data_IF_689276903442
#
_entry.id   IF_689276903442
#
_cell.length_a   1.000
_cell.length_b   1.000
_cell.length_c   1.000
_cell.angle_alpha   90.00
_cell.angle_beta   90.00
_cell.angle_gamma   90.00
#
_symmetry.space_group_name_H-M   'P 1'
#
loop_
_entity.id
_entity.type
_entity.pdbx_description
1 polymer ?
#
# COMPACT_ATOMS: atom_id res chain seq x y z
N UNK A 1 -6.43 13.57 -4.00
CA UNK A 1 -5.15 12.39 -3.73
C UNK A 1 -5.25 13.11 -2.34
N UNK A 2 -3.89 11.78 -1.69
CA UNK A 2 -3.18 12.19 -0.43
C UNK A 2 -2.16 11.49 -0.66
N UNK A 3 -1.05 11.89 -0.14
CA UNK A 3 0.28 11.39 0.12
C UNK A 3 0.86 11.71 1.50
N UNK A 4 1.48 10.56 1.76
CA UNK A 4 2.39 10.21 3.21
C UNK A 4 3.43 9.77 2.58
N UNK A 5 4.01 11.03 3.84
CA UNK A 5 5.44 10.58 3.83
C UNK A 5 6.43 11.07 4.94
N UNK A 6 7.59 10.90 5.57
CA UNK A 6 7.54 11.00 6.98
C UNK A 6 8.67 12.16 6.65
N UNK A 7 9.07 13.04 5.36
CA UNK A 7 10.19 13.77 4.76
C UNK A 7 9.47 14.69 4.42
N UNK A 8 8.74 15.06 3.98
CA UNK A 8 8.39 16.62 3.61
C UNK A 8 8.54 16.32 1.82
N UNK A 9 9.38 15.02 1.44
CA UNK A 9 9.69 15.30 -0.13
C UNK A 9 8.73 15.26 -1.06
N UNK A 10 7.57 15.09 -0.80
CA UNK A 10 6.26 14.71 -1.66
C UNK A 10 6.26 16.41 -2.08
N UNK A 11 6.38 17.57 -1.21
CA UNK A 11 5.72 18.41 -1.62
C UNK A 11 7.02 19.01 -2.81
N UNK A 12 8.00 18.48 -2.22
CA UNK A 12 9.09 19.45 -3.43
C UNK A 12 9.24 18.55 -4.71
N UNK A 13 8.56 17.43 -4.70
CA UNK A 13 8.31 16.27 -5.94
C UNK A 13 7.07 16.92 -6.83
N UNK A 14 6.36 17.19 -6.00
CA UNK A 14 4.90 17.38 -6.64
C UNK A 14 4.56 19.34 -6.95
N UNK A 15 4.66 20.31 -6.03
CA UNK A 15 4.28 21.64 -5.99
C UNK A 15 5.29 22.05 -7.61
N UNK A 16 6.74 22.24 -7.68
CA UNK A 16 7.11 22.57 -9.02
C UNK A 16 6.97 22.19 -10.59
N UNK A 17 6.94 20.74 -10.69
CA UNK A 17 6.66 20.63 -11.81
C UNK A 17 4.79 21.02 -12.70
N UNK A 18 4.98 21.36 -14.07
CA UNK A 18 4.12 21.22 -14.38
C UNK A 18 3.08 20.77 -14.78
N UNK A 19 3.23 19.32 -14.76
CA UNK A 19 2.33 18.07 -14.98
C UNK A 19 1.93 17.20 -13.60
N UNK A 20 1.62 16.74 -12.74
CA UNK A 20 1.36 16.37 -11.62
C UNK A 20 0.96 14.62 -12.26
N UNK A 21 1.12 13.87 -11.83
CA UNK A 21 0.62 12.68 -12.36
C UNK A 21 0.52 11.48 -11.02
N UNK A 22 -0.77 10.92 -10.75
CA UNK A 22 -1.26 10.70 -9.78
C UNK A 22 -1.52 9.22 -9.95
N UNK A 23 -0.51 8.07 -9.82
CA UNK A 23 -0.88 6.58 -9.93
C UNK A 23 -1.30 5.88 -8.52
N UNK A 24 -2.41 5.25 -9.02
CA UNK A 24 -2.94 4.35 -7.61
C UNK A 24 -3.75 2.87 -7.90
N UNK A 25 -3.46 2.36 -7.02
CA UNK A 25 -4.87 1.18 -7.15
C UNK A 25 -6.00 1.25 -6.75
N UNK A 26 -6.72 0.98 -7.99
CA UNK A 26 -7.74 0.92 -7.38
C UNK A 26 -8.65 0.51 -6.45
N UNK A 27 -8.08 -0.53 -5.75
CA UNK A 27 -8.17 -0.70 -3.89
C UNK A 27 -8.06 -0.01 -3.05
N UNK A 28 -7.54 1.88 -3.33
CA UNK A 28 -7.21 2.56 -2.23
C UNK A 28 -7.94 3.78 -2.50
N UNK A 29 -9.06 3.93 -3.06
CA UNK A 29 -10.52 4.35 -3.36
C UNK A 29 -11.17 4.69 -2.31
N UNK A 30 -11.06 5.62 -1.89
CA UNK A 30 -12.39 5.75 -0.46
C UNK A 30 -13.31 6.69 -0.32
N UNK A 31 -14.37 6.42 -0.30
CA UNK A 31 -15.76 7.14 0.09
C UNK A 31 -16.16 8.41 0.20
N UNK A 32 -15.10 8.86 1.40
CA UNK A 32 -15.06 10.29 1.70
C UNK A 32 -13.59 10.56 2.80
N UNK A 33 -13.63 11.68 3.18
CA UNK A 33 -12.40 12.20 3.80
C UNK A 33 -12.43 11.63 5.14
N UNK A 34 -13.62 11.63 6.21
CA UNK A 34 -13.89 10.20 7.30
C UNK A 34 -13.11 9.15 6.70
N UNK A 35 -13.36 8.66 6.12
CA UNK A 35 -12.77 6.95 6.09
C UNK A 35 -11.21 7.18 5.76
N UNK A 36 -10.76 8.12 4.88
CA UNK A 36 -9.30 8.50 4.56
C UNK A 36 -8.69 8.91 5.99
N UNK A 37 -9.16 9.49 6.84
CA UNK A 37 -8.35 9.90 7.83
C UNK A 37 -8.53 8.54 9.03
N UNK A 38 -9.66 8.08 8.64
CA UNK A 38 -9.67 6.76 9.74
C UNK A 38 -8.32 5.75 9.29
N UNK A 39 -8.15 5.79 7.48
CA UNK A 39 -7.12 4.60 7.46
C UNK A 39 -5.93 5.20 7.71
N UNK A 40 -5.39 6.50 7.87
CA UNK A 40 -4.16 7.08 7.62
C UNK A 40 -3.70 7.26 8.82
N UNK A 41 -4.55 7.01 10.19
CA UNK A 41 -4.67 7.04 11.77
C UNK A 41 -3.99 5.72 12.16
N UNK A 42 -4.76 4.51 11.46
CA UNK A 42 -4.44 2.62 11.47
C UNK A 42 -2.68 2.83 10.56
N UNK A 43 -2.78 3.17 9.29
CA UNK A 43 -1.26 3.10 9.13
C UNK A 43 -0.46 3.62 9.72
N UNK A 44 -0.23 4.90 10.16
CA UNK A 44 0.83 5.22 11.08
C UNK A 44 0.85 4.39 12.06
N UNK A 45 -0.32 4.31 12.95
CA UNK A 45 -0.05 3.59 14.31
C UNK A 45 0.56 2.48 13.76
N UNK A 46 0.46 1.57 13.09
CA UNK A 46 0.65 0.10 12.57
C UNK A 46 2.22 0.57 12.09
N UNK A 47 2.97 1.59 11.08
CA UNK A 47 3.71 1.59 10.67
C UNK A 47 4.85 1.97 11.26
N UNK A 48 4.58 2.79 12.60
CA UNK A 48 5.31 3.68 13.72
C UNK A 48 5.20 3.93 14.50
N UNK A 49 3.80 3.43 15.18
CA UNK A 49 3.21 3.60 16.48
C UNK A 49 3.10 5.00 17.10
N UNK A 50 3.36 6.17 15.78
CA UNK A 50 2.71 7.47 15.85
C UNK A 50 1.52 7.41 16.47
N UNK A 51 0.60 8.60 16.88
CA UNK A 51 -0.74 8.75 16.55
C UNK A 51 -1.45 9.34 15.36
N UNK A 52 -0.17 10.22 14.60
CA UNK A 52 -0.56 11.26 13.66
C UNK A 52 1.01 10.68 12.59
N UNK A 53 0.60 11.07 11.62
CA UNK A 53 1.37 11.16 10.16
C UNK A 53 2.32 12.51 10.46
N UNK A 54 3.87 12.54 10.08
CA UNK A 54 4.19 13.88 10.39
C UNK A 54 4.24 14.85 8.76
N UNK A 55 3.63 13.98 7.94
CA UNK A 55 3.66 14.50 7.02
C UNK A 55 2.54 14.11 5.60
N UNK A 56 1.37 14.83 5.79
CA UNK A 56 0.63 13.95 4.85
C UNK A 56 -0.38 15.36 3.93
N UNK A 57 0.16 15.02 2.44
CA UNK A 57 -0.13 16.48 1.71
C UNK A 57 -1.54 15.78 0.88
N UNK A 58 -2.36 16.72 1.06
CA UNK A 58 -3.59 16.44 -0.21
C UNK A 58 -3.78 17.15 -1.39
N UNK A 59 -3.54 16.82 -2.35
CA UNK A 59 -3.30 17.29 -3.92
C UNK A 59 -5.06 17.36 -4.05
N UNK A 60 -5.81 18.52 -4.58
CA UNK A 60 -7.24 18.57 -5.12
C UNK A 60 -7.17 19.06 -6.17
N UNK A 61 -5.74 19.04 -7.23
CA UNK A 61 -6.12 19.19 -8.64
C UNK A 61 -5.28 20.19 -9.21
N UNK A 62 -5.36 21.09 -10.36
CA UNK A 62 -4.21 22.02 -10.64
C UNK A 62 -4.15 23.03 -10.19
N UNK A 63 -3.38 23.91 -10.08
CA UNK A 63 -3.56 25.20 -9.32
C UNK A 63 -4.75 26.32 -9.90
N UNK A 64 -4.91 26.92 -9.20
CA UNK A 64 -6.09 27.70 -9.39
C UNK A 64 -5.10 29.18 -10.76
N UNK A 65 -6.17 30.15 -10.92
CA UNK A 65 -5.87 30.73 -11.04
C UNK A 65 -4.97 32.32 -10.19
N UNK A 66 -3.99 32.55 -10.69
CA UNK A 66 -3.13 32.98 -9.47
C UNK A 66 -2.21 32.81 -8.39
N UNK A 67 -2.42 31.33 -8.06
CA UNK A 67 -1.84 30.77 -7.55
C UNK A 67 -0.49 30.37 -8.19
N UNK A 68 0.98 30.62 -7.62
CA UNK A 68 2.29 30.86 -8.26
C UNK A 68 2.80 29.41 -7.75
N UNK A 69 2.44 28.30 -6.38
CA UNK A 69 2.90 26.96 -6.76
C UNK A 69 1.73 26.39 -7.26
N UNK A 70 1.95 24.97 -7.10
CA UNK A 70 1.05 23.76 -7.71
C UNK A 70 1.26 23.62 -9.60
N UNK A 71 0.99 22.40 -9.95
CA UNK A 71 0.57 21.82 -11.10
C UNK A 71 -0.17 22.64 -11.93
N UNK A 72 -0.11 22.66 -12.89
CA UNK A 72 -0.70 23.42 -14.00
C UNK A 72 -1.90 22.34 -14.96
N UNK A 73 -0.94 21.10 -14.69
CA UNK A 73 -1.88 20.06 -14.85
C UNK A 73 -2.28 18.53 -13.74
N UNK A 74 -3.03 18.58 -13.56
CA UNK A 74 -3.14 17.20 -12.43
C UNK A 74 -3.86 15.85 -13.21
N UNK A 75 -3.44 14.70 -13.55
CA UNK A 75 -4.23 13.41 -13.56
C UNK A 75 -4.03 12.76 -12.52
N UNK A 76 -5.08 11.54 -12.44
CA UNK A 76 -5.18 10.32 -11.67
C UNK A 76 -5.47 9.63 -12.41
N UNK A 77 -4.53 8.29 -12.54
CA UNK A 77 -4.18 7.09 -13.18
C UNK A 77 -4.81 5.81 -12.23
N UNK A 78 -5.85 5.04 -12.30
CA UNK A 78 -6.21 4.14 -11.85
C UNK A 78 -6.18 2.85 -12.09
N UNK A 79 -4.96 2.18 -11.84
CA UNK A 79 -4.75 1.07 -11.78
C UNK A 79 -5.24 -0.14 -11.31
N UNK A 80 -6.08 -1.38 -12.22
CA UNK A 80 -6.19 -2.34 -11.70
C UNK A 80 -5.45 -3.50 -11.75
N UNK A 81 -4.42 -3.96 -12.44
CA UNK A 81 -3.72 -5.13 -12.39
C UNK A 81 -3.89 -6.28 -11.75
N UNK A 82 -5.29 -6.45 -11.91
CA UNK A 82 -5.56 -7.62 -11.34
C UNK A 82 -6.61 -7.20 -10.17
N UNK A 83 -6.75 -6.53 -9.67
CA UNK A 83 -7.45 -6.25 -8.52
C UNK A 83 -8.83 -6.14 -8.48
N UNK A 84 -9.70 -5.94 -9.57
CA UNK A 84 -10.53 -6.53 -9.78
C UNK A 84 -10.81 -8.22 -10.03
N UNK A 85 -10.28 -9.04 -10.03
CA UNK A 85 -10.18 -10.67 -9.80
C UNK A 85 -9.96 -10.79 -8.73
N UNK A 86 -9.25 -10.01 -8.06
CA UNK A 86 -9.33 -10.32 -6.17
C UNK A 86 -10.49 -10.14 -5.78
N UNK A 87 -10.79 -8.79 -6.54
CA UNK A 87 -12.50 -8.13 -5.60
C UNK A 87 -13.22 -9.61 -5.93
N UNK A 88 -13.50 -10.03 -6.83
CA UNK A 88 -14.31 -11.17 -7.60
C UNK A 88 -14.20 -12.07 -6.74
N UNK A 89 -12.78 -12.85 -6.12
CA UNK A 89 -12.84 -13.96 -5.52
C UNK A 89 -12.78 -13.68 -4.06
N UNK A 90 -13.97 -14.56 -3.15
CA UNK A 90 -14.24 -14.81 -2.36
C UNK A 90 -12.33 -14.38 -1.33
N UNK A 91 -11.76 -15.81 -1.71
CA UNK A 91 -10.59 -16.10 -0.96
C UNK A 91 -9.08 -15.01 -1.03
N UNK A 92 -9.34 -14.45 -2.02
CA UNK A 92 -8.22 -13.00 -2.17
C UNK A 92 -9.29 -11.61 -1.42
N UNK A 93 -10.11 -11.39 -1.62
CA UNK A 93 -10.39 -9.89 -1.59
C UNK A 93 -10.32 -9.38 -0.27
N UNK A 94 -10.12 -9.94 0.47
CA UNK A 94 -9.72 -9.46 2.17
C UNK A 94 -8.21 -8.98 2.03
N UNK A 95 -7.52 -9.45 1.23
CA UNK A 95 -5.92 -8.88 0.67
C UNK A 95 -6.13 -7.43 -0.26
N UNK A 96 -7.14 -7.00 -0.69
CA UNK A 96 -7.54 -5.60 -1.13
C UNK A 96 -7.70 -4.68 0.30
N UNK A 97 -7.94 -4.68 1.57
CA UNK A 97 -7.88 -3.63 2.58
C UNK A 97 -6.04 -3.73 2.92
N UNK A 98 -5.46 -4.27 2.50
CA UNK A 98 -4.18 -3.94 2.88
C UNK A 98 -3.82 -2.40 2.84
N UNK A 99 -3.01 -1.83 3.74
CA UNK A 99 -2.84 -0.39 3.96
C UNK A 99 -1.17 -0.41 3.77
N UNK A 100 -0.68 -1.21 3.45
CA UNK A 100 1.17 -1.43 3.50
C UNK A 100 2.02 -0.33 4.39
N UNK A 101 1.20 -0.94 6.14
CA UNK A 101 2.06 -0.45 6.97
C UNK A 101 2.91 -1.51 7.07
N UNK A 102 3.47 -2.41 6.67
CA UNK A 102 4.34 -3.02 6.79
C UNK A 102 4.46 -4.16 8.41
N UNK A 103 3.68 -4.07 9.05
CA UNK A 103 3.48 -4.34 10.70
C UNK A 103 3.78 -6.07 10.54
N UNK A 104 2.98 -7.06 9.51
CA UNK A 104 3.48 -8.22 9.28
C UNK A 104 4.65 -8.89 8.98
N UNK A 105 5.45 -7.99 8.51
CA UNK A 105 6.90 -8.09 8.14
C UNK A 105 7.83 -8.20 8.64
N UNK A 106 7.54 -6.61 9.89
CA UNK A 106 8.34 -6.73 11.44
C UNK A 106 7.77 -8.07 12.06
N UNK A 107 7.10 -8.59 12.03
CA UNK A 107 6.65 -10.06 12.85
C UNK A 107 6.87 -11.22 12.07
N UNK A 108 7.34 -11.28 10.81
CA UNK A 108 7.71 -12.37 10.15
C UNK A 108 9.24 -12.94 10.18
N UNK A 109 9.28 -14.29 10.54
CA UNK A 109 10.58 -14.53 11.12
C UNK A 109 11.26 -15.17 9.96
N UNK A 110 10.65 -15.50 8.54
CA UNK A 110 11.47 -15.41 7.39
C UNK A 110 11.83 -14.20 6.51
N UNK A 111 11.28 -13.05 6.75
CA UNK A 111 11.71 -11.56 6.10
C UNK A 111 12.38 -11.05 7.16
N UNK A 112 12.82 -11.47 8.35
CA UNK A 112 13.69 -10.81 9.60
C UNK A 112 14.95 -11.61 8.93
N UNK A 113 15.14 -12.77 8.53
CA UNK A 113 16.40 -13.65 7.96
C UNK A 113 17.04 -13.24 7.23
N UNK A 114 16.10 -13.03 5.88
CA UNK A 114 16.31 -13.00 4.19
C UNK A 114 16.25 -11.63 3.78
N UNK A 115 15.49 -10.83 4.28
CA UNK A 115 15.02 -9.02 4.08
C UNK A 115 14.55 -9.43 2.41
N UNK A 116 13.74 -7.93 2.19
CA UNK A 116 12.84 -7.95 1.57
C UNK A 116 13.45 -8.45 -0.32
N UNK A 117 14.63 -7.78 -0.43
CA UNK A 117 15.50 -8.64 -1.63
C UNK A 117 15.42 -9.65 -1.98
N UNK A 118 15.05 -11.23 -1.18
CA UNK A 118 15.09 -11.86 -1.47
C UNK A 118 13.89 -12.53 -2.42
N UNK A 119 12.87 -11.20 -2.08
CA UNK A 119 11.38 -11.84 -2.23
C UNK A 119 11.26 -12.03 -4.14
N UNK A 120 12.07 -11.12 -4.50
CA UNK A 120 12.55 -10.62 -5.77
C UNK A 120 11.48 -9.54 -6.80
N UNK A 121 10.61 -9.21 -5.64
CA UNK A 121 9.30 -8.55 -6.26
C UNK A 121 9.15 -7.33 -5.82
N UNK A 122 8.44 -6.73 -5.94
CA UNK A 122 7.84 -5.05 -5.46
C UNK A 122 7.47 -5.49 -4.45
N UNK A 123 6.43 -6.75 -3.68
CA UNK A 123 6.15 -6.43 -2.30
C UNK A 123 6.59 -7.85 -2.02
N UNK A 124 7.69 -7.74 -0.61
CA UNK A 124 7.92 -8.51 0.22
C UNK A 124 7.25 -8.76 1.29
N UNK A 125 7.82 -9.92 1.88
CA UNK A 125 7.21 -10.24 2.90
C UNK A 125 5.83 -11.10 3.07
N UNK A 126 4.91 -11.18 4.21
CA UNK A 126 3.83 -11.96 4.33
C UNK A 126 2.70 -11.40 2.89
N UNK A 127 2.52 -10.13 3.14
CA UNK A 127 1.79 -9.73 1.84
C UNK A 127 2.21 -9.81 0.66
N UNK A 128 3.10 -9.83 0.54
CA UNK A 128 4.21 -10.20 -1.26
C UNK A 128 3.96 -11.24 -1.45
N UNK A 129 4.02 -12.19 -0.52
CA UNK A 129 3.88 -13.56 -1.11
C UNK A 129 2.43 -13.80 -1.39
N UNK A 130 1.71 -13.31 -1.10
CA UNK A 130 0.22 -13.69 -1.47
C UNK A 130 -0.27 -12.91 -2.40
N UNK A 131 0.34 -11.33 -2.58
CA UNK A 131 -0.34 -10.43 -3.93
C UNK A 131 0.84 -11.17 -5.00
N UNK A 132 2.10 -11.36 -5.00
CA UNK A 132 2.74 -11.33 -6.15
C UNK A 132 2.29 -12.72 -6.95
N UNK A 133 1.98 -13.53 -6.16
CA UNK A 133 1.33 -14.74 -7.48
C UNK A 133 -0.07 -14.70 -8.42
N UNK A 134 -0.45 -12.87 -7.44
CA UNK A 134 -1.60 -12.84 -8.37
C UNK A 134 -1.56 -11.82 -9.55
N UNK A 135 -0.53 -11.22 -9.21
CA UNK A 135 0.00 -9.92 -10.63
C UNK A 135 1.24 -10.55 -11.16
N UNK A 136 1.93 -11.65 -11.03
CA UNK A 136 2.84 -12.25 -11.44
C UNK A 136 2.50 -13.33 -12.24
N UNK A 137 1.64 -14.00 -11.77
CA UNK A 137 1.47 -15.59 -12.08
C UNK A 137 2.40 -16.53 -11.37
N UNK A 138 1.51 -17.28 -10.99
CA UNK A 138 2.19 -18.68 -10.16
C UNK A 138 3.44 -19.70 -10.42
N UNK A 139 3.47 -19.64 -11.43
CA UNK A 139 4.55 -20.26 -12.43
C UNK A 139 5.82 -19.58 -11.83
N UNK A 140 6.22 -18.22 -11.77
CA UNK A 140 7.28 -17.12 -11.53
C UNK A 140 7.19 -16.66 -10.30
N UNK A 141 6.31 -17.20 -9.06
CA UNK A 141 6.29 -16.80 -7.97
C UNK A 141 5.94 -17.95 -7.40
N UNK A 142 6.13 -19.38 -7.42
CA UNK A 142 5.89 -20.37 -6.61
C UNK A 142 6.63 -20.64 -5.67
N UNK A 143 7.85 -20.35 -5.28
CA UNK A 143 8.81 -20.69 -3.97
C UNK A 143 8.10 -19.27 -3.03
N UNK A 144 7.40 -18.41 -3.08
CA UNK A 144 6.90 -17.19 -2.38
C UNK A 144 6.13 -17.87 -1.48
N UNK A 145 4.90 -18.82 -1.65
CA UNK A 145 4.27 -18.94 -0.24
C UNK A 145 4.89 -20.37 -0.15
N UNK A 146 5.89 -21.10 -0.64
CA UNK A 146 6.78 -22.31 0.54
C UNK A 146 7.67 -21.11 1.46
N UNK A 147 7.83 -19.78 1.15
CA UNK A 147 8.91 -19.28 2.24
C UNK A 147 8.03 -18.33 3.43
N UNK A 148 6.87 -19.71 3.85
CA UNK A 148 6.45 -19.32 5.21
C UNK A 148 6.34 -20.27 6.26
N UNK A 149 6.35 -20.09 7.76
CA UNK A 149 6.24 -21.04 8.73
C UNK A 149 4.53 -21.14 9.18
N UNK A 150 3.81 -20.18 8.86
CA UNK A 150 2.83 -20.52 9.53
C UNK A 150 2.16 -20.16 10.62
N UNK A 151 3.00 -19.67 10.96
CA UNK A 151 2.61 -19.13 12.46
C UNK A 151 1.81 -17.75 13.32
N UNK A 152 1.41 -17.66 11.77
CA UNK A 152 0.07 -16.80 12.17
C UNK A 152 0.55 -15.42 12.74
N UNK A 153 1.83 -14.93 12.59
CA UNK A 153 1.86 -13.54 13.76
C UNK A 153 1.54 -12.36 12.75
N UNK A 154 1.36 -12.45 11.50
CA UNK A 154 1.44 -11.57 10.56
C UNK A 154 -0.03 -11.34 10.51
N UNK A 155 -0.71 -12.08 11.20
CA UNK A 155 -2.19 -12.07 11.21
C UNK A 155 -3.08 -11.13 12.08
N UNK A 156 -2.03 -11.49 13.19
CA UNK A 156 -2.56 -11.17 14.74
C UNK A 156 -2.11 -9.73 14.75
N UNK A 157 -0.91 -9.38 14.08
CA UNK A 157 -0.05 -7.74 14.09
C UNK A 157 -0.80 -6.60 12.81
N UNK A 158 -2.07 -7.56 12.20
CA UNK A 158 -2.43 -7.14 10.74
C UNK A 158 -3.48 -5.72 11.56
N UNK A 159 -3.56 -4.42 10.89
CA UNK A 159 -4.32 -3.53 11.57
C UNK A 159 -5.73 -3.90 11.37
N UNK A 160 -6.27 -4.29 9.85
CA UNK A 160 -7.01 -4.69 9.10
C UNK A 160 -7.46 -5.92 9.00
N UNK A 161 -7.29 -6.69 9.53
CA UNK A 161 -7.72 -8.43 10.15
C UNK A 161 -7.57 -9.24 8.62
N UNK A 162 -6.76 -9.03 7.79
CA UNK A 162 -6.22 -10.09 7.03
C UNK A 162 -5.32 -11.68 7.08
N UNK A 163 -6.36 -12.21 6.52
CA UNK A 163 -6.12 -13.99 7.06
C UNK A 163 -4.66 -14.33 6.17
N UNK A 164 -3.72 -13.53 6.34
CA UNK A 164 -2.42 -13.66 5.31
C UNK A 164 -1.70 -15.41 5.54
N UNK A 165 -1.91 -16.16 6.45
CA UNK A 165 -1.63 -17.87 6.67
C UNK A 165 -2.89 -18.34 5.51
N UNK A 166 -3.99 -18.25 5.60
CA UNK A 166 -4.87 -18.91 4.95
C UNK A 166 -4.91 -18.32 3.18
N UNK A 167 -4.59 -17.37 2.93
CA UNK A 167 -4.61 -17.22 1.83
C UNK A 167 -3.10 -17.06 1.08
N UNK A 168 -2.12 -18.43 1.69
CA UNK A 168 -1.14 -18.50 1.03
C UNK A 168 -1.29 -19.81 0.52
#
# INVERSE_FOLDING_TARGET
TCTVTNEGNAELTTSPPRVHIVTAGIEKLVPSLPHAFALLRLLVRSATGADVTQYTTFHCGPKAAGEQDGPEEFHIVLVDNGRTKMLAEAGLRDMLRCLRCGACMNHCVVFRQMGGHAYGGTYPGPMGAVLTPVFDGLEKSRDLPHACTLNGKCQEVCPVDIPLPTLL
#
